data_IF_913884289777
#
_entry.id   IF_913884289777
#
_cell.length_a   1.000
_cell.length_b   1.000
_cell.length_c   1.000
_cell.angle_alpha   90.00
_cell.angle_beta   90.00
_cell.angle_gamma   90.00
#
_symmetry.space_group_name_H-M   'P 1'
#
loop_
_entity.id
_entity.type
_entity.pdbx_description
1 polymer ?
#
# COMPACT_ATOMS: atom_id res chain seq x y z
N UNK A 1 -36.68 -18.88 6.62
CA UNK A 1 -36.69 -18.48 5.72
C UNK A 1 -36.87 -17.21 5.50
N UNK A 2 -36.08 -16.09 5.30
CA UNK A 2 -36.31 -14.71 5.02
C UNK A 2 -34.74 -13.65 5.00
N UNK A 3 -34.57 -13.59 3.54
CA UNK A 3 -33.48 -13.08 3.16
C UNK A 3 -32.42 -13.80 2.38
N UNK A 4 -32.58 -13.78 1.20
CA UNK A 4 -31.65 -14.08 0.32
C UNK A 4 -32.13 -13.81 -1.50
N UNK A 5 -32.51 -12.16 -1.09
CA UNK A 5 -33.18 -11.24 -2.52
C UNK A 5 -32.02 -10.39 -2.63
N UNK A 6 -31.27 -11.08 -3.53
CA UNK A 6 -30.43 -9.69 -4.47
C UNK A 6 -30.09 -8.77 -3.71
N UNK A 7 -28.91 -8.87 -2.83
CA UNK A 7 -28.04 -7.32 -2.96
C UNK A 7 -26.97 -8.00 -3.87
N UNK A 8 -26.52 -7.41 -4.74
CA UNK A 8 -25.32 -7.43 -5.95
C UNK A 8 -24.07 -7.69 -4.72
N UNK A 9 -23.40 -8.57 -5.31
CA UNK A 9 -22.43 -9.19 -4.40
C UNK A 9 -21.42 -7.52 -4.94
N UNK A 10 -21.34 -6.67 -3.47
CA UNK A 10 -19.73 -5.78 -3.92
C UNK A 10 -18.94 -6.14 -4.31
N UNK A 11 -18.18 -5.17 -5.10
CA UNK A 11 -16.50 -5.12 -5.95
C UNK A 11 -16.08 -4.25 -5.46
N UNK A 12 -14.92 -5.02 -5.42
CA UNK A 12 -13.67 -4.55 -5.06
C UNK A 12 -12.52 -4.97 -5.71
N UNK A 13 -11.25 -3.47 -6.45
CA UNK A 13 -9.76 -4.29 -6.90
C UNK A 13 -9.03 -3.81 -6.28
N UNK A 14 -8.22 -4.68 -6.25
CA UNK A 14 -6.75 -4.61 -5.30
C UNK A 14 -5.81 -4.60 -5.97
N UNK A 15 -5.12 -3.69 -6.37
CA UNK A 15 -3.92 -3.45 -7.33
C UNK A 15 -2.60 -3.83 -6.07
N UNK A 16 -1.27 -4.51 -6.99
CA UNK A 16 -0.57 -5.34 -6.52
C UNK A 16 -0.93 -6.66 -5.74
N UNK A 17 -2.03 -7.54 -6.37
CA UNK A 17 -2.50 -8.37 -5.85
C UNK A 17 -1.68 -9.41 -6.07
N UNK A 18 -0.42 -9.82 -6.37
CA UNK A 18 0.60 -10.92 -6.75
C UNK A 18 0.97 -11.77 -5.33
N UNK A 19 1.34 -10.76 -4.59
CA UNK A 19 2.01 -11.50 -3.65
C UNK A 19 1.47 -10.01 -1.87
N UNK A 20 2.31 -10.43 -1.17
CA UNK A 20 2.25 -9.75 0.62
C UNK A 20 0.66 -9.11 0.50
N UNK A 21 0.62 -7.53 1.13
CA UNK A 21 -0.61 -7.05 1.52
C UNK A 21 -1.70 -7.42 0.73
N UNK A 22 -1.13 -6.86 -0.93
CA UNK A 22 -2.47 -7.20 -1.47
C UNK A 22 -2.85 -8.70 -2.01
N UNK A 23 -2.07 -9.86 -2.06
CA UNK A 23 -2.65 -10.68 -2.10
C UNK A 23 -3.55 -10.97 -0.71
N UNK A 24 -3.31 -11.21 0.28
CA UNK A 24 -4.23 -11.25 1.69
C UNK A 24 -5.10 -10.30 1.68
N UNK A 25 -5.52 -9.04 1.31
CA UNK A 25 -6.34 -8.08 1.12
C UNK A 25 -6.92 -8.87 0.07
N UNK A 26 -6.92 -9.12 -1.23
CA UNK A 26 -7.93 -9.91 -2.14
C UNK A 26 -8.33 -11.03 -1.66
N UNK A 27 -7.88 -11.68 -0.88
CA UNK A 27 -8.59 -13.18 -0.35
C UNK A 27 -9.41 -12.22 0.76
N UNK A 28 -9.05 -11.53 1.71
CA UNK A 28 -9.90 -11.68 2.96
C UNK A 28 -11.43 -10.85 2.46
N UNK A 29 -10.94 -9.89 1.31
CA UNK A 29 -12.03 -9.18 0.75
C UNK A 29 -13.17 -10.49 0.47
N UNK A 30 -12.49 -11.59 -0.42
CA UNK A 30 -13.40 -12.46 -1.03
C UNK A 30 -14.16 -13.34 0.42
N UNK A 31 -13.33 -13.49 1.45
CA UNK A 31 -13.63 -14.41 2.57
C UNK A 31 -15.24 -13.45 2.83
N UNK A 32 -15.12 -12.26 2.74
CA UNK A 32 -16.22 -11.96 3.16
C UNK A 32 -17.24 -11.20 2.02
N UNK A 33 -17.40 -12.15 1.01
CA UNK A 33 -18.30 -11.79 0.00
C UNK A 33 -18.09 -10.80 -1.04
N UNK A 34 -17.31 -10.29 -1.11
CA UNK A 34 -16.74 -9.49 -2.20
C UNK A 34 -16.20 -10.46 -3.44
N UNK A 35 -17.10 -9.80 -4.95
CA UNK A 35 -16.16 -9.94 -5.92
C UNK A 35 -14.80 -9.19 -6.15
N UNK A 36 -13.88 -9.63 -6.36
CA UNK A 36 -12.51 -9.02 -6.19
C UNK A 36 -11.88 -9.43 -7.83
N UNK A 37 -11.50 -7.59 -8.04
CA UNK A 37 -10.48 -8.08 -9.00
C UNK A 37 -8.93 -7.72 -8.45
N UNK A 38 -8.52 -8.83 -8.16
CA UNK A 38 -7.14 -8.81 -8.56
C UNK A 38 -6.07 -8.32 -9.11
N UNK A 39 -5.23 -7.23 -9.14
CA UNK A 39 -5.06 -6.67 -10.26
C UNK A 39 -3.30 -6.79 -9.98
N UNK A 40 -2.51 -7.23 -10.86
CA UNK A 40 -1.23 -7.28 -11.19
C UNK A 40 -0.76 -7.33 -12.47
N UNK A 41 0.36 -6.53 -12.45
CA UNK A 41 1.34 -6.07 -13.81
C UNK A 41 1.88 -7.17 -14.44
N UNK A 42 1.43 -8.52 -13.45
CA UNK A 42 2.18 -9.83 -14.50
C UNK A 42 1.35 -10.79 -13.61
N UNK A 43 0.57 -11.52 -15.04
CA UNK A 43 0.02 -12.42 -14.42
C UNK A 43 0.33 -13.60 -14.04
N UNK A 44 1.12 -13.79 -14.45
CA UNK A 44 2.04 -15.44 -14.34
C UNK A 44 2.65 -15.88 -12.40
N UNK A 45 2.10 -14.34 -12.20
CA UNK A 45 2.34 -14.44 -10.67
C UNK A 45 1.46 -14.83 -10.15
N UNK A 46 -0.17 -15.08 -10.49
CA UNK A 46 -0.78 -15.33 -9.67
C UNK A 46 -1.29 -16.40 -8.90
N UNK A 47 -0.22 -17.33 -9.50
CA UNK A 47 -0.12 -18.92 -9.02
C UNK A 47 -0.57 -18.99 -7.12
N UNK A 48 0.06 -18.13 -6.39
CA UNK A 48 0.07 -18.25 -5.11
C UNK A 48 -1.48 -17.77 -4.42
N UNK A 49 -1.90 -16.36 -5.26
CA UNK A 49 -3.60 -16.05 -5.26
C UNK A 49 -4.35 -17.32 -5.72
N UNK A 50 -4.17 -17.59 -6.91
CA UNK A 50 -5.20 -18.83 -6.81
C UNK A 50 -5.26 -20.13 -5.85
N UNK A 51 -4.03 -20.49 -5.68
CA UNK A 51 -3.89 -21.67 -5.09
C UNK A 51 -4.52 -21.47 -3.58
N UNK A 52 -4.46 -20.26 -2.45
CA UNK A 52 -4.49 -20.40 -1.70
C UNK A 52 -6.31 -19.48 -1.67
N UNK A 53 -6.62 -18.94 -2.55
CA UNK A 53 -8.27 -18.88 -2.87
C UNK A 53 -9.32 -20.42 -3.46
N UNK A 54 -8.58 -21.26 -4.12
CA UNK A 54 -8.85 -22.68 -3.56
C UNK A 54 -9.31 -23.33 -2.81
N UNK A 55 -7.63 -23.25 -1.65
CA UNK A 55 -8.22 -23.23 -0.56
C UNK A 55 -8.70 -22.90 0.41
N UNK A 56 -9.58 -21.90 0.10
CA UNK A 56 -10.07 -21.43 1.27
C UNK A 56 -11.65 -21.19 0.59
N UNK A 57 -12.12 -22.09 -0.62
CA UNK A 57 -13.24 -22.26 -1.31
C UNK A 57 -14.07 -20.85 -1.63
N UNK A 58 -12.97 -19.77 -1.93
CA UNK A 58 -13.27 -18.52 -2.54
C UNK A 58 -13.15 -18.05 -3.90
N UNK A 59 -12.58 -19.12 -4.31
CA UNK A 59 -11.57 -19.27 -5.97
C UNK A 59 -12.93 -18.40 -6.76
N UNK A 60 -14.21 -18.15 -6.83
CA UNK A 60 -15.09 -17.75 -7.87
C UNK A 60 -15.59 -16.58 -7.78
N UNK A 61 -14.99 -15.89 -6.05
CA UNK A 61 -15.03 -14.56 -6.19
C UNK A 61 -14.06 -13.56 -6.26
N UNK A 62 -12.82 -14.21 -6.72
CA UNK A 62 -11.77 -13.77 -7.08
C UNK A 62 -11.46 -13.81 -9.02
N UNK A 63 -10.75 -12.70 -9.48
CA UNK A 63 -10.61 -12.81 -10.60
C UNK A 63 -9.35 -11.72 -10.85
N UNK A 64 -8.30 -12.34 -11.51
CA UNK A 64 -6.68 -11.99 -11.64
C UNK A 64 -7.53 -11.16 -12.59
N UNK A 65 -6.40 -9.69 -12.87
CA UNK A 65 -6.96 -8.62 -13.92
C UNK A 65 -5.36 -8.44 -14.40
N UNK A 66 -5.08 -8.10 -15.07
CA UNK A 66 -3.22 -7.13 -15.67
C UNK A 66 -3.91 -5.87 -15.31
N UNK A 67 -3.25 -4.93 -14.90
CA UNK A 67 -3.19 -4.17 -14.44
C UNK A 67 -1.66 -3.71 -13.80
N UNK A 68 -0.77 -2.81 -15.03
CA UNK A 68 0.40 -2.34 -14.72
C UNK A 68 -0.19 -0.32 -13.85
N UNK A 69 0.37 -0.28 -13.06
CA UNK A 69 -0.18 0.93 -12.46
C UNK A 69 0.64 2.45 -13.35
N UNK A 70 1.85 2.04 -13.83
CA UNK A 70 2.97 2.73 -14.72
C UNK A 70 2.59 3.18 -16.27
N UNK A 71 1.56 1.92 -16.91
CA UNK A 71 0.80 1.97 -17.97
C UNK A 71 -0.45 2.53 -18.15
N UNK A 72 -0.28 3.62 -18.93
CA UNK A 72 -2.08 4.58 -18.87
C UNK A 72 -3.01 3.69 -19.74
N UNK A 73 -2.40 2.87 -20.91
CA UNK A 73 -3.40 1.95 -21.49
C UNK A 73 -3.66 1.12 -20.49
N UNK A 74 -2.90 0.05 -19.83
CA UNK A 74 -3.34 -1.30 -19.24
C UNK A 74 -4.01 -0.38 -18.16
N UNK A 75 -3.72 0.78 -17.33
CA UNK A 75 -5.03 0.82 -16.64
C UNK A 75 -6.20 1.45 -17.02
N UNK A 76 -6.24 1.92 -18.01
CA UNK A 76 -7.76 2.16 -19.33
C UNK A 76 -8.49 0.95 -19.50
N UNK A 77 -7.89 -0.04 -19.54
CA UNK A 77 -8.00 -1.31 -20.47
C UNK A 77 -8.47 -2.38 -18.95
N UNK A 78 -7.50 -2.07 -18.04
CA UNK A 78 -8.42 -2.69 -16.70
C UNK A 78 -9.90 -2.36 -16.01
N UNK A 79 -9.38 -0.64 -16.11
CA UNK A 79 -11.09 -0.36 -15.83
C UNK A 79 -12.13 -0.27 -16.50
N UNK A 80 -12.00 -0.74 -17.70
CA UNK A 80 -13.18 -0.99 -19.20
C UNK A 80 -13.75 -1.97 -18.54
N UNK A 81 -12.59 -3.20 -18.85
CA UNK A 81 -13.50 -4.73 -18.33
C UNK A 81 -13.46 -4.91 -16.52
N UNK A 82 -13.04 -3.95 -16.23
CA UNK A 82 -13.52 -4.34 -14.64
C UNK A 82 -14.91 -3.71 -14.27
N UNK A 83 -15.61 -2.74 -14.77
CA UNK A 83 -16.30 -1.69 -14.99
C UNK A 83 -17.63 -2.65 -15.67
N UNK A 84 -17.26 -2.82 -16.86
CA UNK A 84 -18.17 -3.90 -18.07
C UNK A 84 -18.70 -4.95 -17.26
N UNK A 85 -18.02 -5.62 -16.48
CA UNK A 85 -18.47 -6.60 -15.71
C UNK A 85 -19.04 -6.59 -14.32
N UNK A 86 -18.54 -5.64 -13.70
CA UNK A 86 -19.35 -5.66 -12.51
C UNK A 86 -20.14 -4.32 -12.07
N UNK A 87 -19.87 -3.86 -13.53
CA UNK A 87 -21.30 -2.24 -13.47
C UNK A 87 -21.12 -1.65 -12.68
N UNK A 88 -20.03 -1.55 -11.61
CA UNK A 88 -19.82 -0.68 -9.98
C UNK A 88 -18.50 -1.19 -9.42
N UNK A 89 -17.95 -0.21 -8.60
CA UNK A 89 -16.99 -0.50 -7.74
C UNK A 89 -16.85 0.13 -6.23
N UNK A 90 -16.96 -0.79 -5.48
CA UNK A 90 -17.46 -0.46 -4.08
C UNK A 90 -16.25 -0.03 -3.29
N UNK A 91 -15.18 -0.94 -3.25
CA UNK A 91 -13.64 -0.97 -2.74
C UNK A 91 -12.45 -0.56 -3.80
N UNK A 92 -12.45 0.64 -3.86
CA UNK A 92 -10.75 0.38 -4.73
C UNK A 92 -9.86 0.40 -3.58
N UNK A 93 -8.07 -0.35 -3.34
CA UNK A 93 -7.49 -0.75 -2.76
C UNK A 93 -6.38 -0.86 -3.58
N UNK A 94 -5.72 1.25 -3.42
CA UNK A 94 -4.39 0.94 -4.17
C UNK A 94 -3.24 0.60 -2.99
N UNK A 95 -2.70 -0.29 -3.26
CA UNK A 95 -1.57 -1.73 -2.53
C UNK A 95 -0.30 -1.56 -3.49
N UNK A 96 -0.50 -1.46 -4.98
CA UNK A 96 0.88 -1.39 -5.63
C UNK A 96 1.96 -0.89 -5.22
N UNK A 97 2.92 -1.26 -5.07
CA UNK A 97 4.31 -0.73 -4.43
C UNK A 97 5.40 -0.65 -4.52
N UNK A 98 6.39 -0.18 -4.84
CA UNK A 98 7.91 -0.84 -4.49
C UNK A 98 8.70 -0.12 -3.54
N UNK A 99 9.66 -0.08 -3.04
CA UNK A 99 10.45 0.45 -2.41
C UNK A 99 12.07 0.78 -2.84
N UNK A 100 12.78 1.65 -3.35
CA UNK A 100 14.28 1.85 -3.60
C UNK A 100 14.77 2.56 -2.59
N UNK A 101 15.56 1.77 -2.12
CA UNK A 101 16.53 2.04 -0.70
C UNK A 101 17.90 2.65 -1.36
N UNK A 102 18.46 3.53 -0.13
CA UNK A 102 19.78 4.06 -0.63
C UNK A 102 19.95 5.38 -0.08
N UNK A 103 20.85 5.78 0.13
CA UNK A 103 21.47 7.14 0.19
C UNK A 103 21.39 8.41 -0.60
N UNK A 104 21.33 9.23 -0.24
CA UNK A 104 20.40 10.47 -1.13
C UNK A 104 20.91 10.42 -2.55
N UNK A 105 22.73 10.64 -2.32
CA UNK A 105 23.81 10.91 -3.39
C UNK A 105 23.70 9.87 -4.07
N UNK A 106 23.60 8.39 -3.42
CA UNK A 106 23.86 7.39 -4.89
C UNK A 106 22.95 6.73 -4.84
N UNK A 107 21.26 7.37 -4.70
CA UNK A 107 20.75 6.73 -5.38
C UNK A 107 20.35 7.58 -6.50
N UNK A 108 20.27 6.52 -7.91
CA UNK A 108 20.37 7.34 -9.44
C UNK A 108 19.10 8.11 -10.00
N UNK A 109 18.63 9.35 -10.21
CA UNK A 109 17.71 9.91 -10.41
C UNK A 109 16.66 9.45 -11.14
N UNK A 110 16.85 7.90 -11.77
CA UNK A 110 15.86 6.76 -12.73
C UNK A 110 15.00 6.03 -11.78
N UNK A 111 15.99 5.81 -10.59
CA UNK A 111 15.66 4.96 -9.49
C UNK A 111 14.47 6.11 -8.70
N UNK A 112 14.83 7.27 -8.06
CA UNK A 112 14.05 8.31 -7.67
C UNK A 112 12.54 8.22 -8.40
N UNK A 113 12.45 8.51 -9.69
CA UNK A 113 11.12 8.22 -10.80
C UNK A 113 10.44 7.33 -10.75
N UNK A 114 11.40 6.28 -10.68
CA UNK A 114 10.32 5.20 -10.94
C UNK A 114 9.97 4.60 -9.19
N UNK A 115 10.16 4.94 -8.53
CA UNK A 115 9.52 4.82 -7.05
C UNK A 115 8.09 5.66 -6.89
N UNK A 116 8.32 6.77 -7.69
CA UNK A 116 7.08 7.40 -7.43
C UNK A 116 6.41 7.77 -8.75
N UNK A 117 6.69 6.86 -9.82
CA UNK A 117 5.74 6.34 -10.70
C UNK A 117 4.78 5.41 -10.42
N UNK A 118 5.54 4.23 -9.53
CA UNK A 118 4.94 3.43 -9.33
C UNK A 118 3.94 3.74 -7.62
N UNK A 119 4.72 4.30 -6.70
CA UNK A 119 3.91 4.49 -5.09
C UNK A 119 2.71 5.74 -5.42
N UNK A 120 3.33 6.62 -6.80
CA UNK A 120 2.22 7.68 -6.63
C UNK A 120 1.52 8.29 -7.50
N UNK A 121 2.19 8.46 -8.75
CA UNK A 121 1.75 8.25 -10.18
C UNK A 121 0.31 7.29 -10.14
N UNK A 122 1.09 6.18 -10.56
CA UNK A 122 0.53 5.39 -10.73
C UNK A 122 -1.25 5.00 -10.00
N UNK A 123 -0.84 5.14 -8.60
CA UNK A 123 -1.89 5.42 -7.54
C UNK A 123 -3.02 6.27 -7.52
N UNK A 124 -2.29 7.65 -8.26
CA UNK A 124 -3.04 8.72 -8.49
C UNK A 124 -4.07 7.93 -9.93
N UNK A 125 -3.44 7.68 -10.77
CA UNK A 125 -3.70 7.08 -12.51
C UNK A 125 -4.63 6.17 -12.44
N UNK A 126 -4.54 5.25 -11.19
CA UNK A 126 -5.41 4.37 -11.26
C UNK A 126 -6.73 4.52 -10.44
N UNK A 127 -6.75 5.82 -9.16
CA UNK A 127 -7.91 6.48 -8.72
C UNK A 127 -8.51 7.01 -9.68
N UNK A 128 -7.87 7.79 -10.91
CA UNK A 128 -8.56 9.08 -11.30
C UNK A 128 -9.86 7.96 -12.47
N UNK A 129 -9.02 6.86 -12.62
CA UNK A 129 -9.49 5.36 -13.73
C UNK A 129 -11.02 5.07 -13.31
N UNK A 130 -11.39 4.77 -11.60
CA UNK A 130 -12.09 4.24 -11.12
C UNK A 130 -13.40 5.45 -10.63
N UNK A 131 -12.44 6.39 -10.20
CA UNK A 131 -13.66 7.64 -9.55
C UNK A 131 -14.78 7.93 -9.96
N UNK A 132 -14.85 8.47 -11.57
CA UNK A 132 -15.99 8.72 -11.91
C UNK A 132 -16.77 8.14 -11.95
N UNK A 133 -16.98 6.40 -12.23
CA UNK A 133 -18.00 5.42 -11.70
C UNK A 133 -17.97 5.22 -10.31
N UNK A 134 -17.34 5.15 -9.84
CA UNK A 134 -17.40 5.54 -7.97
C UNK A 134 -18.60 6.53 -7.31
N UNK A 135 -18.22 7.55 -7.88
CA UNK A 135 -19.12 9.21 -8.10
C UNK A 135 -20.65 8.85 -8.48
N UNK A 136 -20.59 8.01 -9.81
CA UNK A 136 -22.19 8.24 -10.35
C UNK A 136 -22.66 7.50 -9.86
N UNK A 137 -22.06 6.25 -9.32
CA UNK A 137 -22.80 5.14 -8.38
C UNK A 137 -23.17 5.45 -6.95
N UNK A 138 -23.12 6.84 -6.83
CA UNK A 138 -22.87 7.29 -5.59
C UNK A 138 -22.48 7.32 -4.44
N UNK A 139 -21.09 6.26 -4.21
CA UNK A 139 -20.14 6.79 -3.45
C UNK A 139 -19.18 5.32 -3.40
N UNK A 140 -18.78 4.96 -2.27
CA UNK A 140 -17.17 3.69 -2.55
C UNK A 140 -16.57 4.07 -1.49
N UNK A 141 -15.78 3.34 -1.55
CA UNK A 141 -14.65 3.12 -0.41
C UNK A 141 -13.16 3.39 -1.09
N UNK A 142 -12.44 4.31 -1.35
CA UNK A 142 -11.15 4.25 -2.17
C UNK A 142 -9.86 4.18 -0.52
N UNK A 143 -8.93 2.62 -0.62
CA UNK A 143 -8.16 2.59 0.50
C UNK A 143 -6.92 2.82 0.12
N UNK A 144 -5.58 3.43 0.78
CA UNK A 144 -4.38 3.88 0.57
C UNK A 144 -3.59 3.55 1.00
N UNK A 145 -2.57 2.31 0.80
CA UNK A 145 -1.62 1.42 1.58
C UNK A 145 -0.84 2.54 1.59
N UNK A 146 -0.36 3.21 2.43
CA UNK A 146 0.51 4.52 2.99
C UNK A 146 1.43 3.31 3.70
N UNK A 147 2.69 4.09 4.74
CA UNK A 147 3.48 3.55 5.63
C UNK A 147 4.05 4.20 6.51
N UNK A 148 3.76 3.84 7.62
CA UNK A 148 4.84 4.93 8.64
C UNK A 148 5.64 6.10 8.11
N UNK A 149 6.37 5.83 6.81
CA UNK A 149 7.06 6.27 6.09
C UNK A 149 6.69 7.71 5.60
N UNK A 150 5.33 7.25 5.42
CA UNK A 150 4.68 8.53 4.80
C UNK A 150 4.14 9.90 5.90
N UNK A 151 4.97 9.65 7.03
CA UNK A 151 4.97 10.46 8.11
C UNK A 151 6.29 11.12 8.60
N UNK A 152 6.86 10.09 8.30
CA UNK A 152 8.47 10.14 8.83
C UNK A 152 9.63 9.81 7.81
N UNK A 153 10.71 10.69 7.65
CA UNK A 153 11.54 10.30 6.77
C UNK A 153 12.67 9.56 7.94
N UNK A 154 13.52 8.52 7.22
CA UNK A 154 14.47 7.32 8.01
C UNK A 154 15.70 7.33 6.91
N UNK A 155 16.47 7.78 7.34
CA UNK A 155 18.10 7.30 6.92
C UNK A 155 17.77 6.11 5.44
N UNK A 156 18.36 5.88 4.71
CA UNK A 156 18.54 5.19 3.47
C UNK A 156 17.14 5.00 2.83
N UNK A 157 15.97 5.87 3.25
CA UNK A 157 14.81 5.47 2.50
C UNK A 157 13.82 6.94 1.82
N UNK A 158 15.37 7.40 1.55
CA UNK A 158 14.75 9.06 0.83
C UNK A 158 13.91 8.72 -0.28
N UNK A 159 13.86 8.15 -1.11
CA UNK A 159 13.00 7.93 -2.25
C UNK A 159 11.82 7.06 -2.08
N UNK A 160 11.64 5.89 -1.34
CA UNK A 160 10.10 5.44 -0.31
C UNK A 160 9.75 6.52 0.77
N UNK A 161 10.37 7.17 1.20
CA UNK A 161 9.60 8.12 2.16
C UNK A 161 8.83 9.40 1.49
N UNK A 162 9.50 10.11 0.87
CA UNK A 162 9.04 11.21 -0.25
C UNK A 162 7.67 10.79 -0.72
N UNK A 163 7.79 9.38 -1.54
CA UNK A 163 6.81 8.68 -2.57
C UNK A 163 5.07 8.42 -1.28
N UNK A 164 5.69 7.92 0.09
CA UNK A 164 4.39 7.73 0.96
C UNK A 164 4.24 9.04 1.55
N UNK A 165 4.66 10.26 1.43
CA UNK A 165 4.67 11.38 2.08
C UNK A 165 3.48 11.76 0.73
N UNK A 166 4.13 11.79 -0.24
CA UNK A 166 3.21 12.15 -1.46
C UNK A 166 1.33 11.69 -1.86
N UNK A 167 1.84 10.07 -1.12
CA UNK A 167 0.06 9.40 -1.14
C UNK A 167 -0.35 10.61 0.50
N UNK A 168 -0.13 10.55 1.14
CA UNK A 168 -0.78 11.37 2.59
C UNK A 168 -1.20 12.32 1.88
N UNK A 169 -0.46 13.22 1.30
CA UNK A 169 -0.99 14.83 0.95
C UNK A 169 -1.98 14.50 -0.04
N UNK A 170 -1.85 13.53 -1.42
CA UNK A 170 -3.01 13.58 -2.10
C UNK A 170 -4.38 13.12 -1.29
N UNK A 171 -4.15 12.17 -0.45
CA UNK A 171 -5.09 11.61 0.08
C UNK A 171 -6.10 12.64 0.81
N UNK A 172 -5.57 12.97 1.57
CA UNK A 172 -5.82 14.47 2.24
C UNK A 172 -6.78 15.54 1.27
N UNK A 173 -6.37 15.75 0.09
CA UNK A 173 -6.72 16.75 -0.66
C UNK A 173 -7.95 15.67 -1.16
N UNK A 174 -7.80 14.63 -1.46
CA UNK A 174 -8.85 13.72 -2.17
C UNK A 174 -10.19 13.32 -1.23
N UNK A 175 -9.93 13.05 0.14
CA UNK A 175 -11.02 12.88 0.79
C UNK A 175 -11.91 14.29 0.96
N UNK A 176 -11.67 15.24 0.90
CA UNK A 176 -11.99 16.68 0.54
C UNK A 176 -13.18 17.06 -0.56
N UNK A 177 -12.68 16.55 -1.46
CA UNK A 177 -13.38 16.96 -2.94
C UNK A 177 -14.33 15.56 -3.28
N UNK A 178 -14.18 14.71 -2.41
CA UNK A 178 -14.88 13.57 -2.45
C UNK A 178 -15.94 13.22 -1.73
N UNK A 179 -15.94 13.68 -0.47
CA UNK A 179 -16.98 13.96 0.41
C UNK A 179 -18.26 14.03 0.29
N UNK A 180 -18.78 15.15 -0.63
CA UNK A 180 -19.90 15.29 -1.20
C UNK A 180 -20.88 13.96 -2.05
N UNK A 181 -19.72 13.77 -2.66
CA UNK A 181 -20.07 12.44 -3.89
C UNK A 181 -20.16 11.12 -2.75
N UNK A 182 -20.27 10.56 -1.41
CA UNK A 182 -19.98 9.56 -0.55
C UNK A 182 -19.05 8.71 -0.90
N UNK A 183 -18.11 8.98 -2.23
CA UNK A 183 -16.68 8.40 -1.71
C UNK A 183 -16.02 8.48 -0.49
N UNK A 184 -15.64 7.69 0.24
CA UNK A 184 -15.01 8.01 1.42
C UNK A 184 -13.05 7.68 1.35
N UNK A 185 -12.57 8.11 1.98
CA UNK A 185 -10.57 7.81 1.96
C UNK A 185 -10.44 7.57 3.09
N UNK A 186 -9.43 6.66 2.86
CA UNK A 186 -8.80 5.94 4.45
C UNK A 186 -7.61 5.57 3.72
N UNK A 187 -6.22 6.09 4.77
CA UNK A 187 -5.07 6.02 4.92
C UNK A 187 -4.89 4.89 5.85
N UNK A 188 -4.43 3.13 5.32
CA UNK A 188 -4.02 2.23 6.08
C UNK A 188 -2.23 2.65 6.31
N UNK A 189 -1.59 2.65 7.28
CA UNK A 189 -0.22 3.20 7.66
C UNK A 189 0.56 2.01 8.52
N UNK A 190 0.62 0.95 7.58
CA UNK A 190 1.56 -0.27 7.98
C UNK A 190 2.91 0.31 8.50
N UNK A 191 3.53 -0.39 9.78
CA UNK A 191 4.80 0.01 10.42
C UNK A 191 5.67 -1.55 9.67
N UNK A 192 6.80 -2.18 9.94
CA UNK A 192 7.72 -2.73 9.57
C UNK A 192 6.78 -4.20 10.28
N UNK A 193 6.43 -4.56 8.44
CA UNK A 193 5.78 -5.98 8.00
C UNK A 193 6.70 -6.86 7.18
N UNK A 194 6.25 -7.70 7.56
CA UNK A 194 7.07 -9.38 6.69
C UNK A 194 6.44 -9.02 5.57
N UNK A 195 7.15 -8.22 4.55
CA UNK A 195 6.87 -8.81 2.92
C UNK A 195 8.04 -8.70 2.23
N UNK A 196 7.92 -9.30 1.21
CA UNK A 196 9.49 -9.08 0.18
C UNK A 196 9.55 -8.13 -0.59
N UNK A 197 9.12 -7.09 0.12
CA UNK A 197 9.23 -5.08 -0.47
C UNK A 197 10.37 -5.02 -0.24
N UNK A 198 10.68 -5.52 0.90
CA UNK A 198 12.34 -4.52 1.47
C UNK A 198 13.51 -5.54 1.31
N UNK A 199 13.04 -6.67 0.85
CA UNK A 199 14.36 -8.11 0.34
C UNK A 199 14.78 -7.50 -0.90
N UNK A 200 13.47 -7.13 -1.87
CA UNK A 200 13.56 -6.87 -3.45
C UNK A 200 14.33 -4.92 -3.42
N UNK A 201 13.75 -4.36 -2.31
CA UNK A 201 14.25 -2.81 -2.34
C UNK A 201 15.90 -2.82 -1.89
N UNK A 202 16.33 -3.43 -0.85
CA UNK A 202 17.34 -3.96 -0.45
C UNK A 202 18.59 -4.22 -1.00
N UNK A 203 18.03 -5.24 -1.97
CA UNK A 203 18.85 -6.31 -3.03
C UNK A 203 19.26 -5.32 -4.09
N UNK A 204 18.66 -4.06 -4.47
CA UNK A 204 19.63 -3.25 -5.25
C UNK A 204 20.06 -2.14 -5.04
N UNK A 205 20.65 -2.08 -3.54
CA UNK A 205 21.26 -1.29 -2.63
C UNK A 205 23.10 -1.74 -2.89
N UNK A 206 23.45 -1.42 -4.28
CA UNK A 206 24.67 -1.91 -4.20
C UNK A 206 25.90 -0.32 -3.65
N UNK A 207 26.57 -0.45 -3.13
CA UNK A 207 27.30 0.64 -2.30
C UNK A 207 28.59 0.36 -3.06
N UNK A 208 29.58 1.28 -3.63
CA UNK A 208 30.86 1.64 -3.88
C UNK A 208 31.86 0.86 -2.94
N UNK A 209 32.37 0.36 -2.99
CA UNK A 209 33.29 -0.04 -2.60
C UNK A 209 34.14 1.38 -1.46
N UNK A 210 34.22 2.47 -2.05
CA UNK A 210 34.42 3.57 -1.83
C UNK A 210 33.32 4.54 -1.00
N UNK A 211 32.22 4.32 -0.93
CA UNK A 211 31.02 4.62 -0.06
C UNK A 211 31.38 5.01 1.39
N UNK A 212 31.38 6.53 1.51
CA UNK A 212 31.18 7.26 3.04
C UNK A 212 30.46 6.56 3.48
N UNK A 213 29.24 6.17 2.95
CA UNK A 213 27.76 5.74 3.76
C UNK A 213 28.06 4.00 3.70
N UNK A 214 29.04 3.44 3.75
CA UNK A 214 29.07 1.90 3.93
C UNK A 214 28.37 1.47 5.51
N UNK A 215 29.24 2.26 6.22
CA UNK A 215 29.05 1.55 7.84
C UNK A 215 26.91 1.76 8.21
N UNK A 216 26.81 2.75 7.74
CA UNK A 216 25.70 3.32 7.63
C UNK A 216 24.64 2.11 6.85
N UNK A 217 24.94 1.92 5.90
CA UNK A 217 24.15 0.70 5.46
C UNK A 217 24.24 -0.46 5.75
N UNK A 218 25.53 -0.91 6.10
CA UNK A 218 25.38 -2.08 6.67
C UNK A 218 24.32 -2.25 8.25
N UNK A 219 24.36 -0.94 8.88
CA UNK A 219 23.77 -0.70 10.20
C UNK A 219 21.79 -0.70 9.59
N UNK A 220 22.00 -0.34 8.78
CA UNK A 220 20.60 -0.31 7.82
C UNK A 220 19.73 -1.55 7.64
N UNK A 221 20.86 -2.57 6.71
CA UNK A 221 20.56 -3.76 6.27
C UNK A 221 20.35 -4.89 7.72
N UNK A 222 21.15 -4.73 8.59
CA UNK A 222 21.11 -5.66 9.96
C UNK A 222 19.91 -4.53 10.54
N UNK A 223 19.54 -3.89 10.94
CA UNK A 223 18.45 -3.22 11.28
C UNK A 223 17.32 -3.62 11.05
N UNK A 224 16.79 -3.67 9.93
CA UNK A 224 16.09 -4.17 8.66
C UNK A 224 15.96 -5.82 8.36
N UNK A 225 16.68 -6.40 8.61
CA UNK A 225 16.91 -7.95 9.44
C UNK A 225 16.76 -8.15 10.76
N UNK A 226 16.78 -7.35 11.39
CA UNK A 226 16.09 -8.08 12.60
C UNK A 226 14.80 -7.50 12.62
N UNK A 227 14.53 -6.65 11.96
CA UNK A 227 12.98 -6.30 12.31
C UNK A 227 12.23 -6.94 11.76
N UNK A 228 12.93 -7.38 10.59
CA UNK A 228 11.91 -8.85 9.91
C UNK A 228 11.89 -10.18 10.62
N UNK A 229 12.66 -10.55 11.43
CA UNK A 229 12.32 -11.78 12.51
C UNK A 229 11.24 -11.46 13.21
N UNK A 230 11.00 -10.37 13.84
CA UNK A 230 10.03 -9.73 14.78
C UNK A 230 8.52 -8.97 14.23
N UNK A 231 8.84 -8.86 12.94
CA UNK A 231 7.98 -8.21 12.23
C UNK A 231 6.70 -9.14 12.20
N UNK A 232 5.36 -8.37 12.44
CA UNK A 232 4.31 -8.31 13.02
C UNK A 232 3.09 -9.37 11.36
N UNK A 233 2.50 -10.36 12.32
CA UNK A 233 1.76 -10.52 10.35
C UNK A 233 1.18 -9.97 9.68
N UNK A 234 1.47 -9.82 8.57
CA UNK A 234 0.76 -9.08 7.50
C UNK A 234 -0.20 -9.46 7.24
N UNK A 235 -1.05 -10.61 7.62
CA UNK A 235 -2.83 -10.88 7.81
C UNK A 235 -3.26 -9.20 8.45
N UNK A 236 -3.11 -9.01 9.70
CA UNK A 236 -3.54 -7.57 10.52
C UNK A 236 -3.91 -6.39 9.34
N UNK A 237 -2.92 -6.28 8.61
CA UNK A 237 -3.48 -5.14 7.29
C UNK A 237 -4.43 -5.73 6.56
N UNK A 238 -4.54 -6.94 6.11
CA UNK A 238 -5.56 -7.38 5.23
C UNK A 238 -6.90 -7.27 6.07
N UNK A 239 -7.10 -7.52 7.51
CA UNK A 239 -7.66 -7.89 8.25
C UNK A 239 -8.49 -6.15 8.39
N UNK A 240 -7.45 -5.40 8.61
CA UNK A 240 -7.58 -4.11 8.66
C UNK A 240 -8.74 -3.39 7.69
N UNK A 241 -7.97 -3.65 6.51
CA UNK A 241 -8.77 -3.21 5.43
C UNK A 241 -10.25 -3.59 4.66
N UNK A 242 -10.16 -4.81 4.80
CA UNK A 242 -11.65 -5.79 4.98
C UNK A 242 -12.58 -4.96 5.96
N UNK A 243 -12.13 -4.85 6.98
CA UNK A 243 -13.37 -4.42 8.23
C UNK A 243 -13.08 -2.72 7.74
N UNK A 244 -12.52 -2.32 7.13
CA UNK A 244 -12.41 -0.47 6.84
C UNK A 244 -13.82 -0.59 5.58
N UNK A 245 -13.54 -1.58 4.42
CA UNK A 245 -14.48 -2.20 3.43
C UNK A 245 -15.71 -1.94 4.03
N UNK A 246 -16.19 -3.38 5.05
CA UNK A 246 -17.24 -3.28 5.28
C UNK A 246 -18.35 -1.84 6.15
N UNK A 247 -17.31 -0.97 6.69
CA UNK A 247 -17.86 0.16 8.06
C UNK A 247 -19.22 0.86 6.80
N UNK A 248 -19.92 0.90 6.98
CA UNK A 248 -20.78 1.97 6.13
C UNK A 248 -19.87 3.48 6.26
N UNK A 249 -19.02 3.87 7.35
CA UNK A 249 -18.88 5.58 7.40
C UNK A 249 -17.36 4.94 7.63
N UNK A 250 -16.61 5.71 7.56
CA UNK A 250 -15.25 5.66 8.05
C UNK A 250 -14.71 7.06 8.70
N UNK A 251 -14.56 6.91 9.98
CA UNK A 251 -14.71 8.05 11.10
C UNK A 251 -13.21 9.05 11.37
N UNK A 252 -12.40 8.01 10.73
CA UNK A 252 -10.84 8.52 10.65
C UNK A 252 -10.66 8.68 9.31
N UNK A 253 -9.17 10.02 8.47
CA UNK A 253 -8.49 9.47 7.64
C UNK A 253 -7.69 8.06 7.74
N UNK A 254 -6.74 8.06 8.62
CA UNK A 254 -6.14 7.83 8.75
C UNK A 254 -6.11 6.32 10.04
N UNK A 255 -5.35 4.95 9.47
CA UNK A 255 -5.19 3.87 10.42
C UNK A 255 -3.83 3.51 10.61
N UNK A 256 -3.32 3.40 11.28
CA UNK A 256 -1.72 2.69 11.63
C UNK A 256 -2.36 1.18 12.47
N UNK A 257 -1.32 0.83 11.67
CA UNK A 257 -1.45 -0.79 12.12
C UNK A 257 0.26 -1.83 12.31
N UNK A 258 0.34 -2.32 13.31
CA UNK A 258 1.87 -2.88 13.59
C UNK A 258 2.49 -2.39 14.75
N UNK A 259 2.81 -3.13 15.20
CA UNK A 259 3.57 -2.41 16.50
C UNK A 259 4.49 -1.10 16.21
N UNK A 260 4.13 0.32 17.15
CA UNK A 260 4.41 1.21 17.02
C UNK A 260 4.64 2.18 16.30
N UNK A 261 3.47 1.67 15.53
CA UNK A 261 3.11 3.02 14.46
C UNK A 261 2.09 3.86 14.54
N UNK A 262 1.08 3.59 16.13
CA UNK A 262 0.50 4.71 16.73
C UNK A 262 1.37 4.91 17.49
N UNK A 263 2.52 5.09 18.27
CA UNK A 263 3.36 5.69 19.08
C UNK A 263 3.85 6.80 18.13
N UNK A 264 4.63 6.01 16.90
CA UNK A 264 5.78 7.28 15.87
C UNK A 264 4.49 8.52 15.22
N UNK A 265 2.72 7.83 14.98
CA UNK A 265 1.82 8.74 14.54
C UNK A 265 1.99 10.10 15.69
N UNK A 266 1.69 9.74 17.10
CA UNK A 266 1.67 10.79 17.89
C UNK A 266 2.87 11.30 18.61
N UNK A 267 4.06 10.54 18.40
CA UNK A 267 5.20 11.39 18.90
C UNK A 267 5.99 12.43 17.64
N UNK A 268 5.54 12.36 16.44
CA UNK A 268 5.90 12.72 15.09
C UNK A 268 5.46 14.36 15.21
N UNK A 269 4.25 14.25 16.07
CA UNK A 269 3.28 15.89 15.96
C UNK A 269 3.83 16.18 16.76
N UNK A 270 4.07 15.74 18.04
CA UNK A 270 4.66 16.00 19.55
C UNK A 270 5.88 16.26 19.98
N UNK A 271 6.80 15.42 19.47
CA UNK A 271 8.13 15.61 20.11
C UNK A 271 9.03 16.84 19.00
N UNK A 272 10.13 17.22 19.79
CA UNK A 272 10.65 18.21 19.35
C UNK A 272 11.78 17.34 18.49
N UNK A 273 11.98 18.00 16.95
CA UNK A 273 12.46 17.10 15.88
C UNK A 273 13.86 16.65 16.92
N UNK A 274 14.78 17.54 17.55
CA UNK A 274 16.28 17.08 18.10
C UNK A 274 15.74 15.49 18.87
N UNK A 275 14.84 15.11 19.18
CA UNK A 275 14.65 14.10 20.30
C UNK A 275 14.52 12.98 18.93
N UNK A 276 13.51 13.27 18.12
CA UNK A 276 13.25 12.11 16.79
C UNK A 276 14.80 11.83 16.43
N UNK A 277 15.76 12.86 15.87
CA UNK A 277 17.18 12.57 15.58
C UNK A 277 17.92 11.68 16.31
N UNK A 278 17.60 12.33 17.38
CA UNK A 278 18.24 11.27 18.33
C UNK A 278 17.59 9.82 18.87
N UNK A 279 16.92 9.71 18.28
CA UNK A 279 16.10 8.45 18.86
C UNK A 279 16.27 7.48 17.38
N UNK A 280 16.24 8.17 16.45
CA UNK A 280 16.70 7.20 14.97
C UNK A 280 18.37 6.92 14.99
N UNK A 281 19.38 8.18 15.57
CA UNK A 281 20.68 7.80 15.32
C UNK A 281 21.12 6.64 16.81
N UNK A 282 19.99 6.60 17.74
CA UNK A 282 20.57 5.28 18.65
C UNK A 282 19.76 4.15 18.19
N UNK A 283 18.53 3.86 17.29
CA UNK A 283 18.61 3.10 16.63
C UNK A 283 19.48 2.73 15.74
N UNK A 284 19.75 3.36 14.83
CA UNK A 284 21.63 2.62 13.68
C UNK A 284 22.25 2.89 14.24
N UNK A 285 22.80 2.69 15.68
CA UNK A 285 24.25 2.17 15.99
C UNK A 285 25.34 3.28 16.18
N UNK A 286 24.50 4.66 15.12
CA UNK A 286 25.98 5.86 15.28
C UNK A 286 26.01 6.40 16.37
N UNK A 287 27.50 6.45 16.32
CA UNK A 287 28.43 7.16 17.18
C UNK A 287 28.43 8.83 17.07
N UNK A 288 28.48 9.02 18.09
CA UNK A 288 28.81 10.45 17.96
C UNK A 288 30.07 10.98 18.24
N UNK A 289 30.64 11.93 16.61
CA UNK A 289 32.17 12.10 17.27
C UNK A 289 31.72 13.44 17.92
#
# INVERSE_FOLDING_TARGET
>A
MGRDQGSEARTALVTGASSGFGLLIALELARRGYRVAAAMRDLTRSEELIHAAEQAGIRRRIETVRLDVTDAASIEAAAADTLARYGRLDVLVNNAGMAVGGFVEEVPMEAWRAQLETNFFGLVAVTRAFLPAMREQGGGKIIQISSVSGRAGFPGFGPYAASKFAVEGFSESLRHETAKHGVQVALVEPGSFRTAIWSKGLAGMHTRPDSPYREELNALLAYTKRTAATAPDPQEVADLVARLADRRKLSRLRYPVGRGARLLQLGSGLLPWRWIEASVRRALGSKRD
#
